data_IF_432927565465
#
_entry.id   IF_432927565465
#
_cell.length_a   1.000
_cell.length_b   1.000
_cell.length_c   1.000
_cell.angle_alpha   90.00
_cell.angle_beta   90.00
_cell.angle_gamma   90.00
#
_symmetry.space_group_name_H-M   'P 1'
#
loop_
_entity.id
_entity.type
_entity.pdbx_description
1 polymer ?
#
# COMPACT_ATOMS: atom_id res chain seq x y z
N UNK A 1 -13.36 1.14 9.55
CA UNK A 1 -12.72 2.39 8.98
C UNK A 1 -11.33 1.79 8.64
N UNK A 2 -10.97 1.76 7.01
CA UNK A 2 -9.80 0.95 7.33
C UNK A 2 -8.60 2.57 7.61
N UNK A 3 -7.19 2.36 7.89
CA UNK A 3 -6.68 3.35 8.29
C UNK A 3 -6.18 4.27 7.09
N UNK A 4 -6.09 5.58 7.46
CA UNK A 4 -5.86 6.72 5.61
C UNK A 4 -4.08 6.03 5.91
N UNK A 5 -3.19 6.08 4.53
CA UNK A 5 -1.87 6.51 4.75
C UNK A 5 -1.27 7.69 3.74
N UNK A 6 -0.71 8.26 4.71
CA UNK A 6 -0.27 9.66 3.89
C UNK A 6 1.51 9.96 3.08
N UNK A 7 2.54 8.25 4.09
CA UNK A 7 3.60 7.74 3.38
C UNK A 7 4.82 8.43 4.32
N UNK A 8 4.31 9.25 5.64
CA UNK A 8 5.05 9.77 6.34
C UNK A 8 5.39 8.98 7.50
N UNK A 9 4.55 7.65 8.13
CA UNK A 9 4.13 7.32 9.00
C UNK A 9 5.34 5.96 9.22
N UNK A 10 6.19 6.02 8.57
CA UNK A 10 7.29 5.08 8.54
C UNK A 10 7.12 3.85 8.11
N UNK A 11 8.07 2.91 8.18
CA UNK A 11 7.83 1.11 8.44
C UNK A 11 6.73 0.63 9.20
N UNK A 12 6.39 1.25 10.49
CA UNK A 12 5.33 0.81 11.48
C UNK A 12 4.56 1.32 10.87
N UNK A 13 3.99 2.73 10.71
CA UNK A 13 3.21 2.99 9.94
C UNK A 13 2.30 2.31 8.81
N UNK A 14 3.32 1.76 7.45
CA UNK A 14 3.29 1.06 6.58
C UNK A 14 2.74 -0.28 6.54
N UNK A 15 3.35 -1.12 7.77
CA UNK A 15 2.89 -2.21 8.30
C UNK A 15 1.43 -2.07 8.75
N UNK A 16 1.29 -1.65 9.55
CA UNK A 16 0.18 -1.32 10.62
C UNK A 16 -0.79 -0.88 9.35
N UNK A 17 -1.20 -0.01 8.17
CA UNK A 17 -1.68 -0.32 7.28
C UNK A 17 -1.94 -1.23 6.34
N UNK A 18 -1.04 -1.97 6.48
CA UNK A 18 -1.39 -3.18 5.55
C UNK A 18 -2.13 -4.24 6.13
N UNK A 19 -1.99 -4.54 7.47
CA UNK A 19 -1.87 -5.40 8.35
C UNK A 19 -4.07 -4.85 8.49
N UNK A 20 -4.10 -3.57 8.84
CA UNK A 20 -5.71 -3.12 8.67
C UNK A 20 -6.79 -3.65 7.75
N UNK A 21 -5.89 -3.52 6.60
CA UNK A 21 -5.90 -3.80 5.25
C UNK A 21 -6.69 -5.02 5.08
N UNK A 22 -5.92 -5.85 4.97
CA UNK A 22 -5.52 -7.70 5.09
C UNK A 22 -6.59 -7.83 5.87
N UNK A 23 -7.06 -7.26 6.77
CA UNK A 23 -8.40 -7.51 8.01
C UNK A 23 -9.41 -7.49 7.30
N UNK A 24 -9.68 -6.37 6.99
CA UNK A 24 -10.99 -5.90 6.28
C UNK A 24 -11.57 -6.70 4.77
N UNK A 25 -10.31 -6.67 3.84
CA UNK A 25 -10.35 -7.92 2.97
C UNK A 25 -10.71 -9.61 3.54
N UNK A 26 -10.28 -10.10 4.62
CA UNK A 26 -10.61 -11.18 5.00
C UNK A 26 -12.63 -11.09 5.23
N UNK A 27 -12.28 -10.27 6.08
CA UNK A 27 -14.02 -10.30 6.26
C UNK A 27 -15.25 -10.12 5.24
N UNK A 28 -15.01 -9.49 4.37
CA UNK A 28 -16.10 -8.83 3.32
C UNK A 28 -15.59 -9.51 1.75
N UNK A 29 -14.80 -10.70 1.85
CA UNK A 29 -14.64 -12.00 0.85
C UNK A 29 -14.49 -11.05 -0.57
N UNK A 30 -13.04 -9.79 -0.36
CA UNK A 30 -12.81 -8.86 -1.78
C UNK A 30 -12.11 -9.41 -2.53
N UNK A 31 -12.82 -9.26 -3.61
CA UNK A 31 -11.51 -9.92 -5.14
C UNK A 31 -10.69 -8.76 -5.43
N UNK A 32 -9.56 -9.63 -5.65
CA UNK A 32 -8.13 -8.92 -6.20
C UNK A 32 -8.49 -7.60 -6.75
N UNK A 33 -8.95 -7.39 -7.75
CA UNK A 33 -9.72 -5.71 -8.38
C UNK A 33 -10.05 -5.06 -7.43
N UNK A 34 -11.37 -6.25 -6.38
CA UNK A 34 -11.55 -4.93 -5.37
C UNK A 34 -10.59 -4.49 -4.44
N UNK A 35 -9.81 -5.24 -4.06
CA UNK A 35 -8.93 -5.24 -3.21
C UNK A 35 -8.30 -3.89 -3.78
N UNK A 36 -7.76 -3.88 -4.72
CA UNK A 36 -6.76 -2.47 -4.88
C UNK A 36 -7.54 -1.02 -4.87
N UNK A 37 -9.09 -1.53 -5.64
CA UNK A 37 -9.88 -0.05 -5.54
C UNK A 37 -9.79 -0.05 -4.26
N UNK A 38 -10.44 -0.44 -3.61
CA UNK A 38 -10.54 -0.25 -1.99
C UNK A 38 -9.43 0.27 -1.23
N UNK A 39 -8.30 -0.01 -1.41
CA UNK A 39 -6.81 0.21 -0.92
C UNK A 39 -6.51 2.27 -1.75
N UNK A 40 -7.17 2.39 -3.38
CA UNK A 40 -6.62 3.50 -3.44
C UNK A 40 -7.54 4.40 -2.73
N UNK A 41 -8.46 4.30 -2.08
CA UNK A 41 -9.04 5.38 -1.35
C UNK A 41 -9.24 5.47 0.02
N UNK A 42 -7.90 4.87 0.45
CA UNK A 42 -7.04 4.97 1.64
C UNK A 42 -6.10 5.76 1.58
N UNK A 43 -5.14 6.25 0.75
CA UNK A 43 -4.51 6.86 0.07
C UNK A 43 -4.52 8.35 0.44
N UNK A 44 -3.79 9.02 1.09
CA UNK A 44 -3.84 10.41 1.46
C UNK A 44 -2.60 11.05 0.79
N UNK A 45 -2.57 12.15 1.23
CA UNK A 45 -1.18 13.28 0.98
C UNK A 45 -0.22 12.96 -0.40
N UNK A 46 0.77 12.23 0.13
CA UNK A 46 2.07 12.42 -0.79
C UNK A 46 1.75 11.11 -1.86
N UNK A 47 1.52 10.14 -0.93
CA UNK A 47 0.72 8.59 -1.55
C UNK A 47 -0.40 8.97 -2.26
N UNK A 48 -1.48 8.91 -2.25
CA UNK A 48 -2.39 9.54 -3.17
C UNK A 48 -1.93 10.24 -4.29
N UNK A 49 -0.98 10.96 -4.23
CA UNK A 49 -0.29 12.01 -5.73
C UNK A 49 0.48 10.53 -6.65
N UNK A 50 1.46 9.78 -5.27
CA UNK A 50 2.34 9.21 -6.33
C UNK A 50 0.99 8.13 -7.13
N UNK A 51 0.03 7.57 -6.37
CA UNK A 51 -0.80 6.48 -6.92
C UNK A 51 -1.37 6.67 -8.15
N UNK A 52 -2.03 8.34 -8.08
CA UNK A 52 -2.47 8.73 -9.12
C UNK A 52 -1.56 9.19 -10.46
N UNK A 53 0.13 9.12 -10.15
CA UNK A 53 0.55 9.43 -11.20
C UNK A 53 0.97 8.03 -11.85
N UNK A 54 1.57 6.58 -10.96
CA UNK A 54 0.92 5.60 -11.41
C UNK A 54 0.21 5.30 -12.56
N UNK A 55 -1.17 5.74 -11.99
CA UNK A 55 -2.66 5.31 -12.93
C UNK A 55 -2.49 5.94 -14.16
N UNK A 56 -1.68 7.31 -14.69
CA UNK A 56 -1.72 7.95 -15.96
C UNK A 56 -0.48 7.52 -16.44
N UNK A 57 0.33 6.45 -16.07
CA UNK A 57 1.56 6.19 -16.37
C UNK A 57 1.26 4.47 -17.23
N UNK A 58 0.25 3.89 -16.40
CA UNK A 58 -0.18 2.40 -16.19
C UNK A 58 -1.40 2.74 -17.22
N UNK A 59 -2.39 3.17 -17.04
CA UNK A 59 -3.83 3.10 -17.00
C UNK A 59 -4.63 2.80 -15.71
N UNK A 60 -5.38 3.03 -15.38
CA UNK A 60 -6.68 2.59 -14.58
C UNK A 60 -6.80 1.24 -14.86
N UNK A 61 -7.10 1.05 -15.76
CA UNK A 61 -7.88 -0.89 -16.02
C UNK A 61 -6.44 -2.04 -15.49
N UNK A 62 -5.59 -1.53 -16.15
CA UNK A 62 -3.64 -2.48 -15.46
C UNK A 62 -3.80 -2.06 -13.99
N UNK A 63 -3.74 -0.84 -13.60
CA UNK A 63 -3.56 -0.30 -12.25
C UNK A 63 -4.49 -1.12 -11.04
N UNK A 64 -5.80 -1.62 -11.48
CA UNK A 64 -6.86 -2.23 -10.34
C UNK A 64 -6.93 -3.89 -10.85
N UNK A 65 -6.43 -3.97 -12.39
CA UNK A 65 -6.42 -5.27 -12.79
C UNK A 65 -5.20 -6.00 -11.77
N UNK A 66 -4.15 -5.70 -11.33
CA UNK A 66 -3.02 -5.42 -10.35
C UNK A 66 -3.43 -6.65 -8.79
N UNK A 67 -2.62 -7.62 -9.14
CA UNK A 67 -3.05 -8.10 -7.26
C UNK A 67 -2.56 -7.40 -6.58
N UNK A 68 -3.39 -7.37 -4.98
CA UNK A 68 -2.58 -6.49 -3.73
C UNK A 68 -1.15 -7.18 -3.27
N UNK A 69 -0.91 -8.18 -3.60
CA UNK A 69 0.62 -8.33 -3.52
C UNK A 69 1.81 -7.64 -4.27
N UNK A 70 1.08 -6.81 -5.30
CA UNK A 70 2.16 -5.96 -6.19
C UNK A 70 2.30 -4.99 -5.74
N UNK A 71 0.42 -4.39 -5.46
CA UNK A 71 0.47 -3.18 -4.90
C UNK A 71 1.29 -2.95 -3.77
N UNK A 72 1.36 -4.24 -2.66
CA UNK A 72 2.50 -3.77 -1.61
C UNK A 72 3.78 -4.35 -2.20
N UNK A 73 4.32 -5.08 -2.39
CA UNK A 73 5.98 -4.60 -3.06
C UNK A 73 6.14 -3.31 -3.40
N UNK A 74 5.95 -2.83 -4.41
CA UNK A 74 5.19 -1.19 -4.60
C UNK A 74 5.41 -0.21 -3.41
N UNK A 75 4.21 -0.49 -2.98
CA UNK A 75 4.46 0.56 -1.42
C UNK A 75 5.73 0.38 -0.47
N UNK A 76 6.09 -1.09 -0.22
CA UNK A 76 7.16 -0.79 0.06
C UNK A 76 8.40 -0.59 -0.10
N UNK A 77 8.21 -1.01 -1.31
CA UNK A 77 9.98 -0.17 -2.05
C UNK A 77 9.75 1.40 -2.21
N UNK A 78 9.01 1.92 -1.81
CA UNK A 78 8.65 3.47 -1.94
C UNK A 78 8.82 4.06 -0.81
N UNK A 79 8.42 3.37 0.06
CA UNK A 79 7.87 4.04 1.62
C UNK A 79 8.87 3.49 2.80
N UNK A 80 9.64 1.85 2.13
CA UNK A 80 10.48 1.21 2.84
C UNK A 80 12.03 1.67 2.50
N UNK A 81 12.40 2.75 2.90
CA UNK A 81 14.12 3.05 2.84
C UNK A 81 15.06 2.16 2.91
N UNK A 82 15.46 1.55 1.84
CA UNK A 82 16.44 0.52 1.83
C UNK A 82 17.64 0.50 3.48
N UNK A 83 17.96 1.80 3.71
CA UNK A 83 19.21 1.80 4.75
C UNK A 83 17.81 1.50 6.66
N UNK A 84 16.63 0.86 6.36
CA UNK A 84 16.14 0.71 7.72
C UNK A 84 16.54 -0.26 8.00
N UNK A 85 16.34 -1.43 7.05
CA UNK A 85 15.94 -2.57 6.79
C UNK A 85 17.14 -3.47 7.80
N UNK A 86 18.99 -2.56 7.07
CA UNK A 86 19.77 -3.02 8.40
C UNK A 86 19.99 -2.88 9.77
N UNK A 87 18.85 -1.50 10.32
CA UNK A 87 18.51 -1.22 11.38
C UNK A 87 17.82 -2.48 12.28
N UNK A 88 16.74 -3.45 11.46
CA UNK A 88 16.29 -4.60 11.73
C UNK A 88 17.25 -5.65 11.74
N UNK A 89 18.27 -5.74 10.95
CA UNK A 89 19.23 -6.77 11.11
C UNK A 89 20.18 -6.64 12.66
N UNK A 90 20.54 -5.79 13.08
CA UNK A 90 21.56 -5.40 13.58
C UNK A 90 21.15 -5.39 15.56
N UNK A 91 19.68 -5.31 15.61
CA UNK A 91 18.68 -5.36 16.76
C UNK A 91 18.04 -6.63 17.08
N UNK A 92 18.49 -8.19 16.16
CA UNK A 92 18.31 -9.27 16.40
C UNK A 92 19.07 -9.87 16.31
#
# INVERSE_FOLDING_TARGET
>A
EPLKFKGTEGVIGLTQWFERTESVFSVSNYTAENQVKFTSCTLIGSTLTWWNSHMRTVSQEVSYAMPWKTLRQMMTAKYYPRGEVKKLEVEL
#
